data_IF_024643692492
#
_entry.id   IF_024643692492
#
_cell.length_a   1.000
_cell.length_b   1.000
_cell.length_c   1.000
_cell.angle_alpha   90.00
_cell.angle_beta   90.00
_cell.angle_gamma   90.00
#
_symmetry.space_group_name_H-M   'P 1'
#
loop_
_entity.id
_entity.type
_entity.pdbx_description
1 polymer ?
2 non-polymer ?
3 non-polymer ?
4 non-polymer ?
5 non-polymer ?
6 water ?
#
# COMPACT_ATOMS: atom_id res chain seq x y z
N UNK A 7 5.34 4.88 32.21
CA UNK A 7 6.54 4.12 32.50
C UNK A 7 7.76 4.69 31.80
N UNK A 8 7.56 5.80 31.07
CA UNK A 8 8.64 6.46 30.36
C UNK A 8 8.21 7.83 29.84
N UNK A 9 9.12 8.54 29.20
CA UNK A 9 8.80 9.86 28.63
C UNK A 9 9.26 9.94 27.17
N UNK A 10 8.75 10.95 26.47
CA UNK A 10 9.17 11.21 25.09
C UNK A 10 10.51 11.93 25.08
N UNK A 11 11.29 11.77 24.00
CA UNK A 11 12.59 12.43 23.90
C UNK A 11 12.44 13.95 23.89
N UNK A 12 13.39 14.64 24.51
CA UNK A 12 13.35 16.09 24.60
C UNK A 12 13.23 16.73 23.22
N UNK A 13 14.00 16.22 22.27
CA UNK A 13 14.01 16.76 20.92
C UNK A 13 12.62 16.72 20.28
N UNK A 14 11.90 15.62 20.50
CA UNK A 14 10.53 15.50 20.02
C UNK A 14 9.62 16.49 20.71
N UNK A 15 9.62 16.47 22.04
CA UNK A 15 8.80 17.37 22.85
C UNK A 15 9.04 18.83 22.48
N UNK A 16 10.26 19.15 22.07
CA UNK A 16 10.60 20.52 21.72
C UNK A 16 9.78 21.06 20.55
N UNK A 17 9.45 20.18 19.61
CA UNK A 17 8.74 20.59 18.38
C UNK A 17 7.28 20.19 18.36
N UNK A 18 6.91 19.15 19.12
CA UNK A 18 5.57 18.59 19.05
C UNK A 18 4.95 18.38 20.42
N UNK A 19 3.62 18.50 20.46
CA UNK A 19 2.85 18.13 21.63
C UNK A 19 2.16 16.81 21.31
N UNK A 20 2.50 15.76 22.06
CA UNK A 20 1.95 14.42 21.81
C UNK A 20 0.54 14.29 22.33
N UNK A 21 -0.27 13.50 21.65
CA UNK A 21 -1.68 13.35 22.03
C UNK A 21 -2.12 11.88 22.01
N UNK A 22 -3.39 11.67 21.72
CA UNK A 22 -4.01 10.34 21.83
C UNK A 22 -3.43 9.32 20.86
N UNK A 23 -3.65 8.05 21.16
CA UNK A 23 -3.27 6.96 20.28
C UNK A 23 -4.25 6.87 19.12
N UNK A 24 -3.75 6.75 17.91
CA UNK A 24 -4.61 6.58 16.74
C UNK A 24 -4.69 5.11 16.36
N UNK A 25 -3.53 4.45 16.30
CA UNK A 25 -3.46 3.03 16.02
C UNK A 25 -2.49 2.35 16.96
N UNK A 26 -2.72 1.07 17.25
CA UNK A 26 -1.88 0.33 18.18
C UNK A 26 -1.65 -1.10 17.70
N UNK A 31 2.43 1.31 16.53
CA UNK A 31 2.10 2.41 17.44
C UNK A 31 2.08 3.77 16.74
N UNK A 32 0.88 4.29 16.51
CA UNK A 32 0.72 5.60 15.87
C UNK A 32 -0.01 6.57 16.80
N UNK A 33 0.59 7.73 17.01
CA UNK A 33 0.02 8.75 17.89
C UNK A 33 -0.28 10.05 17.18
N UNK A 34 -1.34 10.73 17.62
CA UNK A 34 -1.66 12.07 17.15
C UNK A 34 -0.74 13.06 17.85
N UNK A 35 -0.26 14.05 17.10
CA UNK A 35 0.58 15.09 17.68
C UNK A 35 0.30 16.43 17.01
N UNK A 36 0.72 17.51 17.67
CA UNK A 36 0.59 18.84 17.10
C UNK A 36 1.97 19.47 16.93
N UNK A 37 2.22 20.01 15.75
CA UNK A 37 3.45 20.75 15.53
C UNK A 37 3.30 22.13 16.17
N UNK A 38 4.15 22.45 17.14
CA UNK A 38 4.04 23.69 17.88
C UNK A 38 4.09 24.92 16.97
N UNK A 39 4.99 24.89 15.99
CA UNK A 39 5.20 26.02 15.10
C UNK A 39 3.96 26.39 14.30
N UNK A 40 3.17 25.39 13.92
CA UNK A 40 2.01 25.60 13.06
C UNK A 40 0.68 25.30 13.74
N UNK A 41 0.73 24.58 14.85
CA UNK A 41 -0.49 24.10 15.49
C UNK A 41 -1.25 23.18 14.55
N UNK A 42 -0.53 22.53 13.65
CA UNK A 42 -1.13 21.58 12.72
C UNK A 42 -1.00 20.16 13.25
N UNK A 43 -1.98 19.34 12.93
CA UNK A 43 -1.97 17.93 13.34
C UNK A 43 -1.00 17.12 12.50
N UNK A 44 -0.29 16.19 13.16
CA UNK A 44 0.58 15.25 12.46
C UNK A 44 0.40 13.86 13.04
N UNK A 45 0.87 12.84 12.32
CA UNK A 45 0.85 11.47 12.84
C UNK A 45 2.28 11.02 13.11
N UNK A 46 2.50 10.51 14.31
CA UNK A 46 3.84 10.08 14.68
C UNK A 46 3.89 8.58 14.94
N UNK A 47 4.55 7.85 14.03
CA UNK A 47 4.70 6.42 14.21
C UNK A 47 5.88 6.13 15.13
N UNK A 48 5.64 5.26 16.10
CA UNK A 48 6.64 4.91 17.09
C UNK A 48 7.06 3.46 16.94
N UNK A 49 8.35 3.24 16.69
CA UNK A 49 8.88 1.89 16.51
C UNK A 49 9.98 1.63 17.53
N UNK A 50 9.72 0.74 18.48
CA UNK A 50 10.66 0.47 19.56
C UNK A 50 11.94 -0.20 19.08
N UNK A 51 13.02 0.00 19.83
CA UNK A 51 14.33 -0.53 19.44
C UNK A 51 14.68 -1.78 20.23
N UNK A 63 17.52 -6.38 15.41
CA UNK A 63 17.90 -5.04 14.98
C UNK A 63 16.87 -4.44 14.04
N UNK A 64 16.05 -3.51 14.54
CA UNK A 64 15.03 -2.82 13.74
C UNK A 64 15.65 -1.75 12.86
N UNK A 65 16.84 -1.31 13.22
CA UNK A 65 17.55 -0.24 12.51
C UNK A 65 17.47 -0.40 10.99
N UNK A 66 17.62 -1.63 10.53
CA UNK A 66 17.64 -1.91 9.09
C UNK A 66 16.34 -1.50 8.42
N UNK A 67 15.23 -1.99 8.95
CA UNK A 67 13.91 -1.68 8.42
C UNK A 67 13.57 -0.20 8.49
N UNK A 68 13.93 0.44 9.60
CA UNK A 68 13.64 1.84 9.79
C UNK A 68 14.46 2.72 8.86
N UNK A 69 15.76 2.43 8.77
CA UNK A 69 16.63 3.17 7.86
C UNK A 69 16.08 3.09 6.45
N UNK A 70 15.72 1.87 6.03
CA UNK A 70 15.15 1.65 4.71
C UNK A 70 13.89 2.46 4.50
N UNK A 71 12.98 2.40 5.47
CA UNK A 71 11.70 3.11 5.35
C UNK A 71 11.93 4.61 5.26
N UNK A 72 12.79 5.13 6.13
CA UNK A 72 13.11 6.55 6.12
C UNK A 72 13.67 6.98 4.76
N UNK A 73 14.63 6.23 4.26
CA UNK A 73 15.26 6.55 2.98
C UNK A 73 14.24 6.56 1.85
N UNK A 74 13.32 5.60 1.88
CA UNK A 74 12.30 5.51 0.84
C UNK A 74 11.35 6.69 0.91
N UNK A 75 10.81 6.95 2.09
CA UNK A 75 9.88 8.07 2.27
C UNK A 75 10.46 9.40 1.79
N UNK A 76 11.73 9.64 2.11
CA UNK A 76 12.38 10.89 1.74
C UNK A 76 12.41 11.14 0.22
N UNK A 77 12.69 10.10 -0.56
CA UNK A 77 12.90 10.26 -1.99
C UNK A 77 11.62 10.20 -2.81
N UNK A 78 10.58 9.60 -2.24
CA UNK A 78 9.30 9.47 -2.95
C UNK A 78 8.49 10.76 -2.88
N UNK A 79 7.77 11.04 -3.96
CA UNK A 79 6.90 12.21 -4.02
C UNK A 79 5.70 11.93 -4.91
N UNK A 80 4.61 11.50 -4.28
CA UNK A 80 3.39 11.16 -5.00
C UNK A 80 2.18 11.39 -4.10
N UNK A 81 1.10 11.93 -4.70
CA UNK A 81 -0.13 12.29 -3.97
C UNK A 81 -0.74 11.12 -3.21
N UNK A 82 -0.52 9.90 -3.69
CA UNK A 82 -1.12 8.73 -3.06
C UNK A 82 -0.11 7.93 -2.24
N UNK A 83 1.00 8.58 -1.91
CA UNK A 83 1.98 7.99 -1.01
C UNK A 83 2.27 8.96 0.12
N UNK A 84 2.18 8.47 1.36
CA UNK A 84 2.37 9.32 2.53
C UNK A 84 3.76 9.92 2.60
N UNK A 85 3.86 11.14 3.14
CA UNK A 85 5.14 11.84 3.22
C UNK A 85 5.68 11.95 4.64
N UNK A 86 6.99 11.86 4.79
CA UNK A 86 7.63 12.02 6.08
C UNK A 86 7.91 13.49 6.36
N UNK A 87 7.65 13.92 7.59
CA UNK A 87 7.85 15.32 7.97
C UNK A 87 9.05 15.50 8.88
N UNK A 88 9.35 14.48 9.67
CA UNK A 88 10.44 14.55 10.62
C UNK A 88 10.80 13.17 11.15
N UNK A 89 12.00 13.04 11.71
CA UNK A 89 12.45 11.76 12.23
C UNK A 89 13.29 11.93 13.49
N UNK A 90 13.04 11.08 14.48
CA UNK A 90 13.81 11.09 15.70
C UNK A 90 14.31 9.70 16.07
N UNK A 91 15.62 9.60 16.28
CA UNK A 91 16.27 8.35 16.66
C UNK A 91 16.76 8.42 18.09
N UNK A 92 15.88 8.08 19.04
CA UNK A 92 16.20 8.14 20.45
C UNK A 92 16.11 6.76 21.08
N UNK A 93 15.55 6.68 22.29
CA UNK A 93 15.32 5.39 22.93
C UNK A 93 14.50 4.51 22.01
N UNK A 94 13.58 5.14 21.28
CA UNK A 94 12.80 4.46 20.25
C UNK A 94 12.86 5.29 18.98
N UNK A 95 12.35 4.72 17.88
CA UNK A 95 12.27 5.46 16.63
C UNK A 95 10.97 6.22 16.55
N UNK A 96 11.05 7.49 16.20
CA UNK A 96 9.86 8.31 15.99
C UNK A 96 9.83 8.85 14.57
N UNK A 97 8.81 8.44 13.82
CA UNK A 97 8.66 8.90 12.44
C UNK A 97 7.45 9.83 12.31
N UNK A 98 7.71 11.08 11.94
CA UNK A 98 6.66 12.08 11.82
C UNK A 98 6.09 12.12 10.41
N UNK A 99 4.79 11.87 10.30
CA UNK A 99 4.12 11.74 9.01
C UNK A 99 2.91 12.65 8.90
N UNK A 100 2.40 12.80 7.68
CA UNK A 100 1.13 13.49 7.48
C UNK A 100 0.05 12.76 8.25
N UNK A 101 -0.94 13.51 8.73
CA UNK A 101 -2.09 12.89 9.36
C UNK A 101 -3.19 12.67 8.34
N UNK A 102 -3.60 11.42 8.18
CA UNK A 102 -4.74 11.07 7.35
C UNK A 102 -5.96 10.93 8.24
N UNK A 103 -6.83 11.93 8.18
CA UNK A 103 -7.95 12.01 9.12
C UNK A 103 -8.99 10.89 8.96
N UNK A 104 -8.98 10.24 7.80
CA UNK A 104 -9.92 9.16 7.53
C UNK A 104 -9.55 7.86 8.21
N UNK A 105 -8.28 7.74 8.60
CA UNK A 105 -7.82 6.53 9.24
C UNK A 105 -7.55 5.42 8.25
N UNK A 106 -7.54 4.19 8.75
CA UNK A 106 -7.14 3.03 7.96
C UNK A 106 -8.31 2.40 7.21
N UNK A 107 -8.05 2.02 5.96
CA UNK A 107 -9.03 1.35 5.12
C UNK A 107 -9.58 0.12 5.84
N UNK A 108 -8.74 -0.50 6.67
CA UNK A 108 -9.13 -1.69 7.42
C UNK A 108 -10.46 -1.49 8.12
N UNK A 109 -10.62 -0.34 8.78
CA UNK A 109 -11.84 -0.05 9.53
C UNK A 109 -13.09 -0.01 8.66
N UNK A 110 -12.91 0.19 7.36
CA UNK A 110 -14.03 0.27 6.45
C UNK A 110 -14.53 -1.09 5.99
N UNK A 111 -13.72 -2.13 6.21
CA UNK A 111 -14.01 -3.44 5.64
C UNK A 111 -14.11 -4.56 6.67
N UNK A 112 -13.71 -4.29 7.90
CA UNK A 112 -13.75 -5.29 8.96
C UNK A 112 -15.20 -5.65 9.29
N UNK A 113 -15.42 -6.88 9.74
CA UNK A 113 -16.75 -7.32 10.14
C UNK A 113 -17.71 -7.43 8.98
N UNK A 114 -17.18 -7.76 7.80
CA UNK A 114 -18.00 -7.98 6.61
C UNK A 114 -18.63 -6.73 6.03
N UNK A 115 -18.25 -5.57 6.54
CA UNK A 115 -18.70 -4.32 5.93
C UNK A 115 -18.09 -4.21 4.55
N UNK A 116 -18.88 -3.72 3.59
CA UNK A 116 -18.42 -3.65 2.21
C UNK A 116 -18.68 -2.28 1.60
N UNK A 117 -17.72 -1.82 0.80
CA UNK A 117 -17.82 -0.54 0.12
C UNK A 117 -18.63 -0.68 -1.16
N UNK A 118 -19.37 0.36 -1.53
CA UNK A 118 -20.09 0.34 -2.79
C UNK A 118 -19.08 0.37 -3.94
N UNK A 119 -19.39 -0.36 -5.01
CA UNK A 119 -18.44 -0.57 -6.09
C UNK A 119 -17.72 0.71 -6.53
N UNK A 120 -18.46 1.80 -6.64
CA UNK A 120 -17.92 3.06 -7.13
C UNK A 120 -16.86 3.60 -6.18
N UNK A 121 -17.03 3.32 -4.89
CA UNK A 121 -16.06 3.72 -3.89
C UNK A 121 -14.83 2.83 -3.95
N UNK A 122 -15.06 1.53 -4.17
CA UNK A 122 -13.96 0.59 -4.37
C UNK A 122 -13.10 1.06 -5.52
N UNK A 123 -13.74 1.46 -6.61
CA UNK A 123 -13.02 1.86 -7.81
C UNK A 123 -12.16 3.08 -7.52
N UNK A 124 -12.76 4.10 -6.93
CA UNK A 124 -12.04 5.32 -6.61
C UNK A 124 -10.81 5.04 -5.76
N UNK A 125 -10.96 4.20 -4.74
CA UNK A 125 -9.84 3.86 -3.87
C UNK A 125 -8.79 3.04 -4.60
N UNK A 126 -9.26 2.08 -5.40
CA UNK A 126 -8.33 1.17 -6.06
C UNK A 126 -7.53 1.86 -7.17
N UNK A 127 -8.16 2.78 -7.88
CA UNK A 127 -7.47 3.59 -8.88
C UNK A 127 -6.26 4.25 -8.26
N UNK A 128 -6.44 4.86 -7.09
CA UNK A 128 -5.37 5.55 -6.39
C UNK A 128 -4.30 4.56 -5.92
N UNK A 129 -4.74 3.43 -5.41
CA UNK A 129 -3.82 2.37 -4.99
C UNK A 129 -2.92 1.94 -6.16
N UNK A 130 -3.53 1.78 -7.33
CA UNK A 130 -2.81 1.37 -8.52
C UNK A 130 -1.79 2.43 -8.95
N UNK A 131 -2.22 3.70 -8.94
CA UNK A 131 -1.31 4.79 -9.27
C UNK A 131 -0.12 4.77 -8.32
N UNK A 132 -0.40 4.56 -7.04
CA UNK A 132 0.64 4.57 -6.02
C UNK A 132 1.65 3.45 -6.27
N UNK A 133 1.14 2.25 -6.45
CA UNK A 133 1.99 1.09 -6.64
C UNK A 133 2.68 1.11 -7.99
N UNK A 134 2.02 1.69 -8.99
CA UNK A 134 2.66 1.89 -10.29
C UNK A 134 3.89 2.76 -10.08
N UNK A 135 3.69 3.86 -9.36
CA UNK A 135 4.76 4.81 -9.06
C UNK A 135 5.93 4.12 -8.34
N UNK A 136 5.61 3.28 -7.36
CA UNK A 136 6.65 2.55 -6.64
C UNK A 136 7.49 1.73 -7.60
N UNK A 137 6.83 0.89 -8.40
CA UNK A 137 7.53 0.00 -9.31
C UNK A 137 8.35 0.78 -10.33
N UNK A 138 7.81 1.89 -10.83
CA UNK A 138 8.55 2.77 -11.72
C UNK A 138 9.85 3.26 -11.09
N UNK A 139 9.86 3.38 -9.76
CA UNK A 139 11.02 3.86 -9.03
C UNK A 139 11.83 2.74 -8.37
N UNK A 140 11.66 1.51 -8.87
CA UNK A 140 12.39 0.36 -8.36
C UNK A 140 12.15 0.07 -6.88
N UNK A 141 10.91 0.23 -6.45
CA UNK A 141 10.53 -0.06 -5.07
C UNK A 141 9.40 -1.09 -5.02
N UNK A 142 9.59 -2.11 -4.19
CA UNK A 142 8.52 -3.07 -3.94
C UNK A 142 8.05 -2.96 -2.49
N UNK A 143 6.75 -2.76 -2.30
CA UNK A 143 6.19 -2.55 -0.96
C UNK A 143 6.28 -3.80 -0.09
N UNK A 144 5.68 -4.89 -0.57
CA UNK A 144 5.77 -6.21 0.06
C UNK A 144 4.86 -6.41 1.27
N UNK A 145 4.10 -5.39 1.65
CA UNK A 145 3.22 -5.52 2.80
C UNK A 145 1.92 -4.74 2.61
N UNK A 146 1.39 -4.78 1.38
CA UNK A 146 0.13 -4.12 1.09
C UNK A 146 -1.05 -4.84 1.75
N UNK A 147 -1.84 -4.08 2.50
CA UNK A 147 -3.03 -4.59 3.16
C UNK A 147 -3.88 -3.41 3.63
N UNK A 148 -5.16 -3.66 3.94
CA UNK A 148 -6.08 -2.58 4.32
C UNK A 148 -5.55 -1.65 5.41
N UNK A 149 -4.81 -2.17 6.37
CA UNK A 149 -4.28 -1.34 7.44
C UNK A 149 -3.14 -0.40 7.01
N UNK A 150 -2.61 -0.63 5.80
CA UNK A 150 -1.55 0.22 5.26
C UNK A 150 -2.06 1.18 4.20
N UNK A 151 -3.36 1.23 4.03
CA UNK A 151 -3.99 2.19 3.13
C UNK A 151 -4.77 3.21 3.97
N UNK A 152 -4.41 4.48 3.83
CA UNK A 152 -4.98 5.53 4.67
C UNK A 152 -5.93 6.45 3.90
N UNK A 153 -7.01 6.87 4.55
CA UNK A 153 -8.00 7.74 3.94
C UNK A 153 -7.82 9.20 4.40
N UNK A 154 -7.93 10.14 3.47
CA UNK A 154 -7.66 11.54 3.76
C UNK A 154 -8.76 12.22 4.59
N UNK A 155 -9.94 11.60 4.68
CA UNK A 155 -11.03 12.18 5.46
C UNK A 155 -12.11 11.15 5.79
N UNK A 156 -13.12 11.61 6.51
CA UNK A 156 -14.21 10.74 6.94
C UNK A 156 -15.29 10.65 5.86
N UNK A 157 -15.17 11.47 4.83
CA UNK A 157 -16.01 11.36 3.64
C UNK A 157 -15.62 10.07 2.92
N UNK A 158 -16.57 9.45 2.23
CA UNK A 158 -16.26 8.22 1.52
C UNK A 158 -15.65 8.52 0.15
N UNK A 159 -15.84 9.75 -0.32
CA UNK A 159 -15.14 10.22 -1.50
C UNK A 159 -13.92 11.02 -1.05
N UNK A 160 -12.77 10.36 -0.98
CA UNK A 160 -11.57 11.01 -0.48
C UNK A 160 -10.30 10.51 -1.16
N UNK A 161 -9.17 11.12 -0.82
CA UNK A 161 -7.88 10.66 -1.31
C UNK A 161 -7.36 9.58 -0.39
N UNK A 162 -6.60 8.65 -0.94
CA UNK A 162 -5.93 7.66 -0.11
C UNK A 162 -4.42 7.70 -0.34
N UNK A 163 -3.67 7.31 0.68
CA UNK A 163 -2.23 7.22 0.57
C UNK A 163 -1.77 5.86 1.10
N UNK A 164 -0.77 5.30 0.43
CA UNK A 164 -0.13 4.07 0.89
C UNK A 164 0.91 4.43 1.94
N UNK A 165 1.11 3.56 2.92
CA UNK A 165 2.08 3.79 3.97
C UNK A 165 2.80 2.51 4.38
N UNK A 166 3.78 2.66 5.26
CA UNK A 166 4.51 1.54 5.85
C UNK A 166 5.46 0.83 4.89
N UNK A 167 6.67 1.34 4.78
CA UNK A 167 7.67 0.76 3.88
C UNK A 167 8.74 0.01 4.65
N UNK A 168 8.40 -0.47 5.84
CA UNK A 168 9.32 -1.20 6.68
C UNK A 168 9.81 -2.51 6.07
N UNK A 169 9.00 -3.12 5.21
CA UNK A 169 9.35 -4.40 4.63
C UNK A 169 9.64 -4.28 3.14
N UNK A 170 9.84 -3.05 2.69
CA UNK A 170 10.05 -2.80 1.26
C UNK A 170 11.43 -3.22 0.77
N UNK A 171 11.49 -3.56 -0.51
CA UNK A 171 12.73 -3.91 -1.17
C UNK A 171 13.08 -2.84 -2.18
N UNK A 172 14.36 -2.49 -2.27
CA UNK A 172 14.85 -1.56 -3.28
C UNK A 172 15.62 -2.35 -4.33
N UNK A 173 15.13 -2.31 -5.57
CA UNK A 173 15.72 -3.10 -6.64
C UNK A 173 17.06 -2.53 -7.11
N UNK A 176 22.23 -5.98 -9.21
CA UNK A 176 21.84 -7.35 -8.88
C UNK A 176 22.98 -8.34 -9.13
N UNK A 177 23.03 -9.38 -8.30
CA UNK A 177 24.07 -10.41 -8.39
C UNK A 177 23.93 -11.27 -9.63
N UNK A 178 22.68 -11.59 -9.97
CA UNK A 178 22.41 -12.44 -11.13
C UNK A 178 22.95 -11.82 -12.42
N UNK A 179 22.66 -10.53 -12.61
CA UNK A 179 23.12 -9.83 -13.81
C UNK A 179 24.64 -9.91 -13.92
N UNK A 180 25.33 -9.63 -12.82
CA UNK A 180 26.79 -9.72 -12.80
C UNK A 180 27.23 -11.13 -13.15
N UNK A 181 26.60 -12.11 -12.52
CA UNK A 181 26.89 -13.52 -12.78
C UNK A 181 26.76 -13.85 -14.26
N UNK A 182 25.68 -13.38 -14.88
CA UNK A 182 25.41 -13.68 -16.28
C UNK A 182 26.48 -13.12 -17.22
N UNK A 183 27.16 -12.07 -16.79
CA UNK A 183 28.21 -11.45 -17.61
C UNK A 183 29.40 -12.38 -17.81
N UNK A 184 29.57 -13.32 -16.90
CA UNK A 184 30.70 -14.22 -16.97
C UNK A 184 30.36 -15.57 -17.56
N UNK A 185 31.36 -16.44 -17.67
CA UNK A 185 31.16 -17.81 -18.14
C UNK A 185 30.64 -18.64 -16.98
N UNK A 186 29.66 -19.51 -17.25
CA UNK A 186 28.99 -20.29 -16.20
C UNK A 186 29.65 -21.64 -15.96
N UNK A 187 30.90 -21.78 -16.39
CA UNK A 187 31.64 -23.03 -16.22
C UNK A 187 31.42 -23.68 -14.85
N UNK A 188 31.44 -22.86 -13.79
CA UNK A 188 31.30 -23.36 -12.43
C UNK A 188 29.97 -22.96 -11.80
N UNK A 189 29.04 -22.51 -12.64
CA UNK A 189 27.77 -21.98 -12.15
C UNK A 189 26.72 -23.09 -11.95
N UNK A 190 26.10 -23.09 -10.78
CA UNK A 190 25.08 -24.08 -10.43
C UNK A 190 23.80 -23.92 -11.26
N UNK A 191 23.15 -25.05 -11.58
CA UNK A 191 21.94 -25.13 -12.40
C UNK A 191 20.77 -24.29 -11.85
N UNK A 192 20.52 -24.37 -10.55
CA UNK A 192 19.40 -23.64 -9.97
C UNK A 192 19.50 -22.14 -10.22
N UNK A 193 20.73 -21.65 -10.44
CA UNK A 193 20.92 -20.24 -10.70
C UNK A 193 20.49 -19.91 -12.13
N UNK A 194 20.90 -20.75 -13.07
CA UNK A 194 20.49 -20.58 -14.46
C UNK A 194 18.98 -20.70 -14.60
N UNK A 195 18.37 -21.60 -13.82
CA UNK A 195 16.92 -21.76 -13.84
C UNK A 195 16.22 -20.52 -13.30
N UNK A 196 16.82 -19.87 -12.31
CA UNK A 196 16.22 -18.68 -11.70
C UNK A 196 16.14 -17.51 -12.68
N UNK A 197 16.87 -17.60 -13.79
CA UNK A 197 16.85 -16.55 -14.80
C UNK A 197 15.46 -16.38 -15.41
N UNK A 198 14.69 -17.46 -15.45
CA UNK A 198 13.37 -17.45 -16.04
C UNK A 198 12.39 -16.48 -15.40
N UNK A 199 12.51 -16.27 -14.10
CA UNK A 199 11.55 -15.44 -13.38
C UNK A 199 12.17 -14.21 -12.72
N UNK A 200 13.48 -14.07 -12.85
CA UNK A 200 14.16 -12.91 -12.27
C UNK A 200 13.49 -11.61 -12.70
N UNK A 201 13.35 -10.68 -11.77
CA UNK A 201 12.83 -9.37 -12.08
C UNK A 201 11.32 -9.30 -12.05
N UNK A 202 10.69 -10.28 -11.42
CA UNK A 202 9.23 -10.29 -11.29
C UNK A 202 8.77 -10.29 -9.83
N UNK A 203 9.65 -9.84 -8.93
CA UNK A 203 9.32 -9.74 -7.52
C UNK A 203 8.18 -8.74 -7.27
N UNK A 204 8.11 -7.71 -8.11
CA UNK A 204 7.09 -6.67 -7.97
C UNK A 204 5.69 -7.24 -8.07
N UNK A 205 5.55 -8.40 -8.71
CA UNK A 205 4.25 -9.02 -8.89
C UNK A 205 3.57 -9.38 -7.55
N UNK A 206 4.35 -9.49 -6.48
CA UNK A 206 3.74 -9.78 -5.17
C UNK A 206 2.81 -8.67 -4.73
N UNK A 207 3.16 -7.43 -5.06
CA UNK A 207 2.31 -6.27 -4.76
C UNK A 207 0.98 -6.36 -5.52
N UNK A 208 1.05 -6.78 -6.78
CA UNK A 208 -0.16 -6.88 -7.59
C UNK A 208 -1.07 -7.98 -7.05
N UNK A 209 -0.48 -9.06 -6.56
CA UNK A 209 -1.25 -10.09 -5.90
C UNK A 209 -1.97 -9.50 -4.67
N UNK A 210 -1.21 -8.81 -3.83
CA UNK A 210 -1.78 -8.18 -2.64
C UNK A 210 -2.91 -7.24 -3.00
N UNK A 211 -2.72 -6.46 -4.06
CA UNK A 211 -3.76 -5.55 -4.53
C UNK A 211 -5.02 -6.34 -4.88
N UNK A 212 -4.84 -7.50 -5.50
CA UNK A 212 -5.96 -8.34 -5.89
C UNK A 212 -6.75 -8.79 -4.68
N UNK A 213 -6.03 -9.18 -3.63
CA UNK A 213 -6.67 -9.64 -2.41
C UNK A 213 -7.41 -8.50 -1.74
N UNK A 214 -6.75 -7.34 -1.66
CA UNK A 214 -7.38 -6.15 -1.12
C UNK A 214 -8.66 -5.82 -1.88
N UNK A 215 -8.58 -5.85 -3.20
CA UNK A 215 -9.73 -5.51 -4.04
C UNK A 215 -10.88 -6.50 -3.85
N UNK A 216 -10.55 -7.78 -3.69
CA UNK A 216 -11.54 -8.82 -3.42
C UNK A 216 -12.30 -8.48 -2.14
N UNK A 217 -11.55 -8.14 -1.10
CA UNK A 217 -12.10 -7.82 0.21
C UNK A 217 -13.02 -6.61 0.18
N UNK A 218 -12.56 -5.53 -0.46
CA UNK A 218 -13.35 -4.31 -0.55
C UNK A 218 -14.66 -4.56 -1.27
N UNK A 219 -14.60 -5.32 -2.36
CA UNK A 219 -15.76 -5.56 -3.20
C UNK A 219 -16.79 -6.48 -2.54
N UNK A 220 -16.31 -7.48 -1.79
CA UNK A 220 -17.18 -8.53 -1.27
C UNK A 220 -17.39 -8.46 0.24
N UNK A 221 -16.45 -7.83 0.94
CA UNK A 221 -16.54 -7.70 2.38
C UNK A 221 -15.97 -8.90 3.13
N UNK A 222 -15.42 -9.84 2.37
CA UNK A 222 -14.82 -11.04 2.95
C UNK A 222 -13.56 -11.43 2.18
N UNK A 223 -12.63 -12.13 2.86
CA UNK A 223 -11.34 -12.51 2.27
C UNK A 223 -11.47 -13.66 1.26
N UNK A 224 -10.61 -13.66 0.23
CA UNK A 224 -10.60 -14.69 -0.81
C UNK A 224 -10.09 -16.02 -0.25
N UNK A 225 -9.07 -15.94 0.61
CA UNK A 225 -8.49 -17.12 1.21
C UNK A 225 -8.58 -17.05 2.73
N UNK A 226 -9.18 -18.07 3.33
CA UNK A 226 -9.32 -18.12 4.78
C UNK A 226 -9.58 -19.55 5.24
N UNK A 227 -9.62 -19.74 6.56
CA UNK A 227 -9.85 -21.07 7.12
C UNK A 227 -11.26 -21.17 7.70
N UNK A 228 -12.13 -20.28 7.26
CA UNK A 228 -13.51 -20.26 7.72
C UNK A 228 -14.40 -21.19 6.91
N UNK A 229 -15.02 -22.15 7.59
CA UNK A 229 -15.91 -23.11 6.95
C UNK A 229 -15.28 -23.76 5.72
N UNK A 230 -14.07 -24.30 5.88
CA UNK A 230 -13.38 -24.99 4.80
C UNK A 230 -12.41 -26.03 5.36
N UNK A 231 -12.14 -27.07 4.58
CA UNK A 231 -11.24 -28.14 5.02
C UNK A 231 -9.85 -28.00 4.43
N UNK A 232 -9.75 -27.29 3.31
CA UNK A 232 -8.48 -27.10 2.63
C UNK A 232 -7.62 -26.02 3.29
N UNK A 233 -6.32 -26.31 3.43
CA UNK A 233 -5.41 -25.41 4.12
C UNK A 233 -5.26 -24.08 3.40
N UNK A 234 -4.94 -23.04 4.15
CA UNK A 234 -4.77 -21.70 3.60
C UNK A 234 -3.66 -21.70 2.54
N UNK A 235 -2.55 -22.34 2.87
CA UNK A 235 -1.43 -22.46 1.93
C UNK A 235 -1.89 -23.06 0.60
N UNK A 236 -2.62 -24.17 0.67
CA UNK A 236 -3.11 -24.83 -0.55
C UNK A 236 -4.04 -23.94 -1.36
N UNK A 237 -4.98 -23.29 -0.68
CA UNK A 237 -5.89 -22.35 -1.35
C UNK A 237 -5.10 -21.35 -2.18
N UNK A 238 -4.07 -20.76 -1.58
CA UNK A 238 -3.30 -19.71 -2.23
C UNK A 238 -2.47 -20.22 -3.40
N UNK A 239 -1.73 -21.32 -3.19
CA UNK A 239 -0.88 -21.86 -4.25
C UNK A 239 -1.71 -22.36 -5.43
N UNK A 240 -2.88 -22.92 -5.14
CA UNK A 240 -3.76 -23.37 -6.20
C UNK A 240 -4.48 -22.19 -6.83
N UNK A 241 -4.58 -21.09 -6.08
CA UNK A 241 -5.28 -19.91 -6.55
C UNK A 241 -6.79 -20.06 -6.49
N UNK A 242 -7.25 -21.15 -5.90
CA UNK A 242 -8.69 -21.41 -5.79
C UNK A 242 -9.33 -20.65 -4.64
N UNK A 243 -9.58 -19.37 -4.83
CA UNK A 243 -10.23 -18.54 -3.82
C UNK A 243 -11.65 -19.03 -3.56
N UNK A 244 -12.22 -18.58 -2.45
CA UNK A 244 -13.57 -18.96 -2.09
C UNK A 244 -14.61 -18.00 -2.68
N UNK A 245 -15.36 -18.47 -3.66
CA UNK A 245 -16.34 -17.64 -4.36
C UNK A 245 -17.76 -17.87 -3.88
N UNK A 246 -18.38 -16.83 -3.34
CA UNK A 246 -19.75 -16.89 -2.85
C UNK A 246 -20.68 -16.04 -3.71
N UNK A 247 -21.38 -16.69 -4.66
CA UNK A 247 -22.21 -16.05 -5.69
C UNK A 247 -23.19 -15.02 -5.14
N UNK A 248 -23.86 -15.35 -4.05
CA UNK A 248 -24.83 -14.44 -3.45
C UNK A 248 -24.22 -13.06 -3.23
N UNK A 249 -23.09 -13.04 -2.54
CA UNK A 249 -22.39 -11.79 -2.25
C UNK A 249 -21.92 -11.10 -3.52
N UNK A 250 -21.46 -11.90 -4.48
CA UNK A 250 -20.83 -11.38 -5.69
C UNK A 250 -21.81 -10.94 -6.78
N UNK A 251 -23.06 -11.36 -6.66
CA UNK A 251 -24.07 -10.99 -7.64
C UNK A 251 -24.33 -9.48 -7.59
N UNK A 252 -24.02 -8.88 -6.45
CA UNK A 252 -24.20 -7.44 -6.27
C UNK A 252 -23.11 -6.64 -6.97
N UNK A 253 -22.05 -7.33 -7.39
CA UNK A 253 -20.90 -6.68 -8.01
C UNK A 253 -20.88 -6.90 -9.53
N UNK A 254 -20.37 -5.92 -10.26
CA UNK A 254 -20.31 -6.01 -11.72
C UNK A 254 -19.37 -7.11 -12.19
N UNK A 255 -19.47 -7.47 -13.47
CA UNK A 255 -18.65 -8.51 -14.05
C UNK A 255 -17.23 -8.02 -14.35
N UNK A 256 -17.10 -6.71 -14.57
CA UNK A 256 -15.80 -6.12 -14.86
C UNK A 256 -14.90 -6.09 -13.63
N UNK A 257 -15.47 -5.65 -12.51
CA UNK A 257 -14.75 -5.62 -11.24
C UNK A 257 -14.22 -7.01 -10.91
N UNK A 258 -15.08 -8.02 -11.05
CA UNK A 258 -14.68 -9.39 -10.78
C UNK A 258 -13.60 -9.84 -11.76
N UNK A 259 -13.76 -9.47 -13.02
CA UNK A 259 -12.79 -9.85 -14.05
C UNK A 259 -11.39 -9.35 -13.70
N UNK A 260 -11.30 -8.09 -13.27
CA UNK A 260 -10.01 -7.51 -12.89
C UNK A 260 -9.39 -8.26 -11.72
N UNK A 261 -10.20 -8.57 -10.72
CA UNK A 261 -9.76 -9.35 -9.56
C UNK A 261 -9.13 -10.66 -10.01
N UNK A 262 -9.81 -11.37 -10.90
CA UNK A 262 -9.33 -12.65 -11.39
C UNK A 262 -7.96 -12.54 -12.05
N UNK A 263 -7.73 -11.43 -12.76
CA UNK A 263 -6.49 -11.25 -13.49
C UNK A 263 -5.34 -10.81 -12.59
N UNK A 264 -5.67 -10.40 -11.37
CA UNK A 264 -4.66 -10.04 -10.39
C UNK A 264 -4.33 -11.23 -9.50
N UNK A 265 -5.31 -12.10 -9.28
CA UNK A 265 -5.11 -13.28 -8.44
C UNK A 265 -4.69 -14.47 -9.30
N UNK A 266 -3.72 -14.24 -10.17
CA UNK A 266 -3.14 -15.29 -10.99
C UNK A 266 -1.90 -15.86 -10.31
N UNK A 267 -1.84 -17.18 -10.20
CA UNK A 267 -0.76 -17.87 -9.51
C UNK A 267 0.61 -17.60 -10.16
N UNK A 268 0.65 -17.71 -11.49
CA UNK A 268 1.87 -17.45 -12.25
C UNK A 268 2.21 -15.95 -12.22
N UNK A 269 3.36 -15.60 -11.62
CA UNK A 269 3.81 -14.22 -11.46
C UNK A 269 4.02 -13.51 -12.80
N UNK A 270 4.45 -14.24 -13.82
CA UNK A 270 4.76 -13.63 -15.12
C UNK A 270 3.49 -13.33 -15.91
N UNK A 271 2.44 -14.12 -15.69
CA UNK A 271 1.17 -13.89 -16.34
C UNK A 271 0.29 -12.90 -15.57
N UNK A 272 0.52 -12.81 -14.27
CA UNK A 272 -0.27 -11.92 -13.42
C UNK A 272 -0.31 -10.50 -14.00
N UNK A 273 -1.46 -9.84 -13.88
CA UNK A 273 -1.60 -8.46 -14.34
C UNK A 273 -0.60 -7.56 -13.63
N UNK A 274 -0.07 -6.58 -14.36
CA UNK A 274 0.77 -5.56 -13.75
C UNK A 274 -0.11 -4.36 -13.44
N UNK A 275 0.46 -3.36 -12.76
CA UNK A 275 -0.29 -2.14 -12.49
C UNK A 275 -0.76 -1.48 -13.79
N UNK A 276 0.11 -1.45 -14.79
CA UNK A 276 -0.24 -0.89 -16.09
C UNK A 276 -1.44 -1.59 -16.70
N UNK A 277 -1.43 -2.91 -16.67
CA UNK A 277 -2.54 -3.69 -17.21
C UNK A 277 -3.82 -3.48 -16.42
N UNK A 278 -3.68 -3.29 -15.10
CA UNK A 278 -4.83 -3.02 -14.26
C UNK A 278 -5.45 -1.68 -14.60
N UNK A 279 -4.61 -0.68 -14.79
CA UNK A 279 -5.07 0.68 -15.11
C UNK A 279 -5.70 0.76 -16.49
N UNK A 280 -5.40 -0.21 -17.34
CA UNK A 280 -5.93 -0.26 -18.70
C UNK A 280 -7.15 -1.17 -18.80
N UNK A 281 -7.49 -1.81 -17.68
CA UNK A 281 -8.64 -2.70 -17.65
C UNK A 281 -9.95 -1.91 -17.76
N UNK A 282 -10.92 -2.46 -18.49
CA UNK A 282 -12.21 -1.79 -18.71
C UNK A 282 -12.84 -1.24 -17.42
N UNK A 283 -12.64 -1.92 -16.30
CA UNK A 283 -13.26 -1.50 -15.05
C UNK A 283 -12.76 -0.13 -14.60
N UNK A 284 -11.53 0.19 -14.96
CA UNK A 284 -10.94 1.47 -14.58
C UNK A 284 -11.16 2.56 -15.64
N UNK A 285 -11.76 2.19 -16.75
CA UNK A 285 -12.06 3.16 -17.80
C UNK A 285 -13.36 3.88 -17.47
N UNK A 286 -13.28 4.76 -16.46
CA UNK A 286 -14.45 5.40 -15.88
C UNK A 286 -14.15 6.88 -15.63
N UNK A 287 -14.56 7.74 -16.56
CA UNK A 287 -14.20 9.15 -16.51
C UNK A 287 -14.84 9.93 -15.37
N UNK A 288 -16.02 9.48 -14.92
CA UNK A 288 -16.64 10.06 -13.74
C UNK A 288 -15.76 9.82 -12.51
N UNK A 289 -15.27 8.59 -12.38
CA UNK A 289 -14.40 8.24 -11.27
C UNK A 289 -13.11 9.06 -11.29
N UNK A 290 -12.55 9.23 -12.48
CA UNK A 290 -11.28 9.96 -12.61
C UNK A 290 -11.47 11.45 -12.37
N UNK A 291 -12.61 11.98 -12.81
CA UNK A 291 -12.93 13.38 -12.58
C UNK A 291 -12.99 13.65 -11.09
N UNK A 292 -13.64 12.77 -10.35
CA UNK A 292 -13.76 12.92 -8.90
C UNK A 292 -12.39 12.89 -8.24
N UNK A 293 -11.51 12.01 -8.72
CA UNK A 293 -10.16 11.93 -8.19
C UNK A 293 -9.40 13.23 -8.44
N UNK A 294 -9.42 13.69 -9.70
CA UNK A 294 -8.75 14.93 -10.05
C UNK A 294 -9.30 16.09 -9.23
N UNK A 295 -10.61 16.07 -8.98
CA UNK A 295 -11.23 17.10 -8.16
C UNK A 295 -10.64 17.10 -6.75
N UNK A 296 -10.48 15.91 -6.18
CA UNK A 296 -9.96 15.78 -4.82
C UNK A 296 -8.52 16.27 -4.70
N UNK A 297 -7.75 16.10 -5.77
CA UNK A 297 -6.39 16.62 -5.81
C UNK A 297 -6.40 18.14 -5.70
N UNK A 298 -7.23 18.78 -6.53
CA UNK A 298 -7.36 20.24 -6.51
C UNK A 298 -7.69 20.73 -5.10
N UNK A 299 -8.74 20.18 -4.51
CA UNK A 299 -9.13 20.55 -3.15
C UNK A 299 -7.94 20.50 -2.20
N UNK A 300 -7.19 19.42 -2.24
CA UNK A 300 -6.05 19.24 -1.34
C UNK A 300 -4.91 20.20 -1.66
N UNK A 301 -4.72 20.50 -2.94
CA UNK A 301 -3.59 21.32 -3.36
C UNK A 301 -3.84 22.84 -3.30
N UNK A 302 -5.10 23.23 -3.16
CA UNK A 302 -5.45 24.64 -3.08
C UNK A 302 -4.71 25.34 -1.95
N UNK A 303 -4.43 24.59 -0.88
CA UNK A 303 -3.83 25.16 0.32
C UNK A 303 -2.37 25.56 0.14
N UNK A 304 -1.69 24.98 -0.83
CA UNK A 304 -0.26 25.20 -1.00
C UNK A 304 0.10 25.80 -2.36
N UNK A 305 -0.90 25.99 -3.20
CA UNK A 305 -0.68 26.49 -4.55
C UNK A 305 -0.16 27.92 -4.54
N UNK A 306 18.98 7.66 9.39
CA UNK A 306 19.48 7.99 10.71
C UNK A 306 19.35 6.76 11.61
N UNK A 307 1.14 31.26 -6.72
CA UNK A 307 0.83 31.82 -8.04
C UNK A 307 1.93 31.47 -9.03
N UNK A 308 1.61 31.45 -10.32
CA UNK A 308 2.59 31.05 -11.32
C UNK A 308 2.59 31.95 -12.55
N UNK A 309 3.59 31.78 -13.39
CA UNK A 309 3.71 32.60 -14.60
C UNK A 309 2.67 32.18 -15.63
N UNK A 310 1.91 33.15 -16.11
CA UNK A 310 0.88 32.89 -17.11
C UNK A 310 1.35 33.31 -18.50
N UNK A 311 1.12 32.60 -19.48
X LIG B 1 11.50 -6.80 -10.09
X LIG B 1 10.11 -6.60 -10.03
X LIG B 1 12.28 -5.99 -10.93
X LIG B 1 12.09 -7.82 -9.34
X LIG C 1 9.05 13.72 0.74
X LIG C 1 8.05 13.76 -0.28
X LIG C 1 8.48 13.13 2.03
X LIG C 1 8.19 11.74 1.84
X LIG D 1 2.11 3.07 9.12
X LIG D 1 2.09 1.79 9.81
X LIG D 1 -8.02 7.83 13.08
X LIG D 1 1.09 4.14 9.47
X LIG D 1 -0.09 3.80 9.96
X LIG D 1 -2.41 4.82 10.85
X LIG D 1 -1.11 4.88 10.31
X LIG D 1 -2.00 6.96 10.55
X LIG D 1 -2.91 6.15 10.94
X LIG D 1 -0.82 6.14 10.12
X LIG D 1 0.54 6.54 9.55
X LIG D 1 1.42 5.61 9.26
X LIG D 1 -4.28 6.58 11.49
X LIG D 1 -4.76 8.01 11.27
X LIG D 1 -5.93 8.40 11.75
X LIG D 1 -6.80 7.42 12.53
X LIG D 1 -6.38 6.18 12.73
X LIG D 1 -5.02 5.73 12.18
X LIG D 1 -10.90 9.15 15.35
X LIG D 1 -9.80 8.47 14.54
X LIG D 1 -10.30 7.81 13.38
X LIG D 1 -11.15 8.68 12.63
X LIG D 1 -12.22 9.33 13.50
X LIG D 1 -11.62 10.01 14.54
X LIG D 1 -9.22 7.33 12.58
X LIG D 1 2.92 3.27 8.28
X LIG E 1 12.53 14.64 6.11
X LIG E 1 11.39 15.31 5.56
X LIG E 1 12.16 14.04 7.47
X LIG E 1 13.29 13.34 8.00
X LIG F 1 -6.63 -4.98 -20.26
X LIG F 1 -5.70 -4.23 -19.46
X LIG F 1 -7.70 -5.60 -19.36
X LIG F 1 -8.46 -6.56 -20.11
X LIG G 1 14.97 17.99 12.76
X LIG G 1 14.35 19.27 12.92
X LIG G 1 14.62 17.09 13.93
X LIG G 1 15.26 15.82 13.76
X LIG H 1 8.26 -11.24 -0.83
X LIG H 1 7.04 -10.66 -0.34
X LIG H 1 8.53 -10.76 -2.26
X LIG H 1 9.80 -11.25 -2.70
X LIG I 1 2.50 -4.25 -21.06
X LIG I 1 2.87 -3.31 -20.04
X LIG I 1 1.13 -4.83 -20.75
X LIG I 1 0.92 -6.03 -21.51
X LIG J 1 -1.37 2.73 -17.97
X LIG J 1 -1.03 3.67 -16.95
X LIG J 1 -0.12 2.34 -18.74
X LIG J 1 -0.46 1.49 -19.84
X LIG K 1 7.42 26.19 19.22
X LIG K 1 8.46 26.18 20.19
X LIG K 1 7.00 27.63 18.91
X LIG K 1 5.90 27.61 18.00
X LIG L 1 -1.63 -23.26 6.10
X LIG L 1 -3.03 -23.00 5.97
X LIG L 1 -1.35 -24.69 5.65
X LIG L 1 -0.05 -25.08 6.10
X LIG M 1 6.44 12.44 28.29
#
# INVERSE_FOLDING_TARGET
GPLGSHMSVYPKALRDEYIMSKTLGSGACGEVKLAFERKTCKKVAIKIISKRKFAIGSAREADPALNVETEIEILKKLNHPCIIKIKNFFDAEDYYIVLELMEGGELFDKVVGNKRLKEATCKLYFYQMLLAVQYLHENGIIHRDLKPENVLLSSQEEDCLIKITDFGHSKILGETSLMRTLCGTPTYLAPEVLVSVGTAGYNRAVDCWSLGVILFICLSGYPPFSEHRTQVSLKDQITSGKYNFIPEVWAEVSEKALDLVKKLLVVDPKARFTTEEALRHPWLQDEDMKRKFQDLLSEENESTALPQVLAQPSTSRKRPREGEAEGAE
NO3 N O1 O2 O3
EDO C1 O1 C2 O2
A9U C1 N1 O1 C2 C3 N3 C4 N4 C5 C6 C7 C8 C9 C10 C11 C12 C13 C14 C20 C19 C18 C17 C16 NBH CAS OAB
EDO C1 O1 C2 O2
EDO C1 O1 C2 O2
EDO C1 O1 C2 O2
EDO C1 O1 C2 O2
EDO C1 O1 C2 O2
EDO C1 O1 C2 O2
EDO C1 O1 C2 O2
EDO C1 O1 C2 O2
CL CL
#
